data_IF_848565050960
#
_entry.id   IF_848565050960
#
_cell.length_a   1.000
_cell.length_b   1.000
_cell.length_c   1.000
_cell.angle_alpha   90.00
_cell.angle_beta   90.00
_cell.angle_gamma   90.00
#
_symmetry.space_group_name_H-M   'P 1'
#
loop_
_entity.id
_entity.type
_entity.pdbx_description
1 polymer ?
#
# COMPACT_ATOMS: atom_id res chain seq x y z
N UNK A 1 4.81 14.03 17.28
CA UNK A 1 5.33 14.00 15.30
C UNK A 1 4.17 13.81 14.71
N UNK A 2 3.32 14.39 14.35
CA UNK A 2 2.29 14.13 13.12
C UNK A 2 3.24 13.60 11.95
N UNK A 3 3.25 12.03 11.34
CA UNK A 3 3.31 11.68 10.00
C UNK A 3 2.99 12.19 9.36
N UNK A 4 3.23 12.73 8.02
CA UNK A 4 2.55 12.93 6.80
C UNK A 4 2.22 11.42 6.46
N UNK A 5 0.76 11.88 5.92
CA UNK A 5 0.46 10.29 5.09
C UNK A 5 1.37 9.82 3.91
N UNK A 6 1.30 8.32 4.28
CA UNK A 6 1.92 7.97 2.19
C UNK A 6 0.98 7.34 2.05
N UNK A 7 1.23 6.56 0.54
CA UNK A 7 0.30 5.93 -0.53
C UNK A 7 -0.07 4.64 0.23
N UNK A 8 0.73 3.54 1.11
CA UNK A 8 0.70 2.67 1.98
C UNK A 8 -0.97 3.12 3.00
N UNK A 9 -0.94 4.37 4.10
CA UNK A 9 -1.67 4.70 4.63
C UNK A 9 -2.89 4.99 4.17
N UNK A 10 -3.03 5.81 2.50
CA UNK A 10 -3.94 5.79 1.97
C UNK A 10 -4.83 4.87 1.73
N UNK A 11 -4.28 3.62 0.97
CA UNK A 11 -4.62 2.37 0.84
C UNK A 11 -5.38 1.76 1.93
N UNK A 12 -4.55 1.65 2.66
CA UNK A 12 -4.89 0.71 4.60
C UNK A 12 -6.66 1.08 4.33
N UNK A 13 -6.61 2.59 4.56
CA UNK A 13 -7.88 3.29 4.99
C UNK A 13 -8.77 2.91 3.80
N UNK A 14 -8.19 3.10 2.06
CA UNK A 14 -9.65 2.42 1.54
C UNK A 14 -10.42 0.99 1.62
N UNK A 15 -9.10 0.07 1.76
CA UNK A 15 -9.29 -1.25 1.78
C UNK A 15 -10.16 -1.61 3.05
N UNK A 16 -9.41 -1.08 4.50
CA UNK A 16 -10.03 -1.43 5.42
C UNK A 16 -12.00 -0.95 5.76
N UNK A 17 -12.07 0.20 4.59
CA UNK A 17 -13.09 0.98 4.79
C UNK A 17 -14.41 -0.29 4.06
N UNK A 18 -13.39 -0.80 2.70
CA UNK A 18 -14.80 -1.09 1.74
C UNK A 18 -14.41 -2.55 1.90
N UNK A 19 -13.36 -3.64 2.50
CA UNK A 19 -13.69 -4.82 3.05
C UNK A 19 -14.02 -5.44 4.48
N UNK A 20 -14.85 -4.10 4.79
CA UNK A 20 -15.53 -4.38 5.87
C UNK A 20 -14.55 -5.19 7.32
N UNK A 21 -13.52 -5.40 7.09
CA UNK A 21 -12.54 -6.19 8.06
C UNK A 21 -12.06 -5.04 8.72
N UNK A 22 -13.16 -5.47 10.57
CA UNK A 22 -12.35 -4.39 11.74
C UNK A 22 -11.04 -4.53 11.67
N UNK A 23 -10.11 -2.84 11.75
CA UNK A 23 -8.60 -3.01 12.08
C UNK A 23 -8.06 -3.97 12.50
N UNK A 24 -7.95 -5.25 12.45
CA UNK A 24 -7.03 -6.20 13.30
C UNK A 24 -5.36 -5.13 13.36
N UNK A 25 -5.94 -4.53 14.92
CA UNK A 25 -4.68 -4.47 15.18
C UNK A 25 -3.69 -5.37 14.76
N UNK A 26 -2.23 -4.94 13.76
CA UNK A 26 -1.40 -5.92 14.01
C UNK A 26 -1.22 -6.79 15.28
N UNK A 27 -1.06 -8.06 15.61
CA UNK A 27 -0.58 -8.48 16.52
C UNK A 27 0.53 -8.51 16.99
N UNK A 28 0.95 -7.22 16.21
CA UNK A 28 2.65 -6.90 16.15
C UNK A 28 3.06 -5.73 17.31
N UNK A 29 2.21 -5.76 17.98
CA UNK A 29 2.75 -4.76 19.72
C UNK A 29 3.57 -5.25 20.47
N UNK A 30 3.44 -6.74 20.40
CA UNK A 30 4.88 -7.78 20.61
C UNK A 30 5.88 -8.08 19.79
N UNK A 31 6.14 -7.96 18.08
CA UNK A 31 7.33 -8.19 17.59
C UNK A 31 7.73 -6.33 17.24
N UNK A 32 6.96 -5.23 17.50
CA UNK A 32 8.30 -3.92 17.45
C UNK A 32 8.68 -3.99 18.79
N UNK A 33 8.56 -4.45 19.65
CA UNK A 33 9.19 -4.55 21.15
C UNK A 33 10.38 -5.51 20.87
N UNK A 34 10.22 -6.64 19.98
CA UNK A 34 11.65 -7.74 20.04
C UNK A 34 12.29 -6.78 19.16
N UNK A 35 12.13 -5.81 18.15
CA UNK A 35 13.21 -5.25 17.47
C UNK A 35 14.09 -4.40 18.62
N UNK A 36 13.58 -3.81 19.56
CA UNK A 36 14.03 -3.23 20.68
C UNK A 36 14.97 -3.93 21.41
N UNK A 37 14.89 -4.91 21.35
CA UNK A 37 15.04 -6.41 22.90
C UNK A 37 16.26 -6.83 21.80
N UNK A 38 16.73 -7.08 21.01
CA UNK A 38 17.49 -8.22 19.97
C UNK A 38 18.97 -6.86 19.73
N UNK A 39 19.86 -7.04 20.55
CA UNK A 39 21.49 -6.05 20.37
C UNK A 39 21.70 -6.26 18.60
N UNK A 40 22.70 -5.56 18.51
CA UNK A 40 22.86 -4.83 16.82
C UNK A 40 23.36 -6.32 16.13
N UNK A 41 24.65 -6.64 17.14
CA UNK A 41 25.04 -7.81 16.21
C UNK A 41 24.54 -9.34 16.17
N UNK A 42 23.73 -9.47 17.24
CA UNK A 42 23.04 -10.65 16.82
C UNK A 42 21.84 -10.60 15.22
N UNK A 43 21.26 -9.22 15.31
CA UNK A 43 20.68 -9.32 14.12
C UNK A 43 21.30 -9.40 12.52
N UNK A 44 22.61 -9.12 12.93
CA UNK A 44 23.49 -9.71 11.43
C UNK A 44 23.40 -11.29 11.72
N UNK A 45 23.70 -12.15 12.63
CA UNK A 45 23.83 -13.53 12.49
C UNK A 45 22.47 -14.04 12.60
N UNK A 46 21.39 -13.70 12.84
CA UNK A 46 20.03 -14.61 12.41
C UNK A 46 19.55 -13.65 10.86
N UNK A 47 20.32 -13.29 10.53
CA UNK A 47 20.02 -12.83 8.97
C UNK A 47 20.30 -13.95 8.13
N UNK A 48 21.76 -13.70 8.71
CA UNK A 48 22.61 -14.67 7.98
C UNK A 48 22.63 -16.24 7.84
N UNK A 49 22.12 -16.75 8.77
CA UNK A 49 21.69 -18.21 8.74
C UNK A 49 19.67 -18.26 8.70
N UNK A 50 18.93 -17.45 8.17
CA UNK A 50 17.84 -17.83 7.74
C UNK A 50 17.73 -18.24 6.41
N UNK A 51 16.80 -19.22 6.11
CA UNK A 51 16.48 -19.97 4.72
C UNK A 51 16.14 -18.72 4.42
N UNK A 52 16.27 -18.50 2.93
CA UNK A 52 16.03 -17.32 1.37
C UNK A 52 14.24 -16.93 1.98
N UNK A 53 13.73 -17.96 2.06
CA UNK A 53 12.11 -18.10 1.87
C UNK A 53 11.56 -17.63 3.56
N UNK A 54 12.63 -17.08 4.35
CA UNK A 54 12.18 -16.85 5.92
C UNK A 54 12.64 -15.44 5.53
N UNK A 55 14.11 -14.91 4.69
CA UNK A 55 14.53 -13.86 4.58
C UNK A 55 13.58 -12.92 4.27
N UNK A 56 13.01 -13.15 2.40
CA UNK A 56 11.97 -12.56 1.93
C UNK A 56 10.76 -12.15 2.83
N UNK A 57 10.21 -13.69 3.34
CA UNK A 57 8.91 -13.04 4.32
C UNK A 57 9.26 -12.37 5.02
N UNK A 58 10.62 -12.24 5.89
CA UNK A 58 10.57 -11.33 7.35
C UNK A 58 11.27 -9.68 6.23
N UNK A 59 11.42 -9.78 5.16
CA UNK A 59 11.58 -8.42 4.80
C UNK A 59 10.40 -7.67 3.94
N UNK A 60 9.78 -8.39 3.17
CA UNK A 60 8.35 -7.99 2.93
C UNK A 60 7.24 -7.66 4.10
N UNK A 61 7.46 -8.62 5.21
CA UNK A 61 6.85 -8.30 6.38
C UNK A 61 6.93 -6.54 7.14
N UNK A 62 8.80 -6.42 7.05
CA UNK A 62 9.23 -5.12 7.89
C UNK A 62 9.12 -4.29 6.70
N UNK A 63 9.11 -4.39 5.39
CA UNK A 63 8.89 -3.24 4.35
C UNK A 63 7.50 -2.51 4.05
N UNK A 64 6.62 -3.41 4.54
CA UNK A 64 4.67 -3.37 4.42
C UNK A 64 4.16 -3.55 5.15
N UNK A 65 4.94 -3.11 6.19
CA UNK A 65 4.21 -3.25 8.07
C UNK A 65 3.20 -4.28 8.58
N UNK A 66 3.77 -5.42 8.10
CA UNK A 66 3.00 -6.60 8.58
C UNK A 66 1.75 -6.60 7.95
N UNK A 67 1.70 -6.55 6.76
CA UNK A 67 -0.05 -6.52 5.97
C UNK A 67 -0.70 -8.03 5.97
N UNK A 68 -1.56 -8.41 6.05
CA UNK A 68 -2.31 -9.53 6.08
C UNK A 68 -3.09 -9.55 4.52
N UNK A 69 -2.31 -10.60 3.71
CA UNK A 69 -2.44 -10.97 2.82
C UNK A 69 -3.82 -11.36 2.21
N UNK A 70 -4.18 -12.32 3.09
CA UNK A 70 -5.70 -12.88 3.40
C UNK A 70 -6.59 -11.55 3.34
N UNK A 71 -6.36 -10.75 3.66
CA UNK A 71 -7.70 -9.20 3.95
C UNK A 71 -7.11 -8.19 3.06
N UNK A 72 -6.12 -7.92 2.32
CA UNK A 72 -5.17 -7.19 1.58
C UNK A 72 -5.71 -7.54 0.03
N UNK A 73 -7.02 -6.60 -0.57
CA UNK A 73 -7.16 -7.01 -1.85
C UNK A 73 -6.45 -5.91 -2.98
N UNK A 74 -5.56 -4.88 -2.33
CA UNK A 74 -4.95 -4.16 -2.57
C UNK A 74 -3.89 -3.59 -2.15
N UNK A 75 -2.48 -3.24 -2.52
CA UNK A 75 -1.20 -2.53 -2.00
C UNK A 75 -0.79 -1.77 -2.45
N UNK A 76 0.02 -0.69 -1.90
CA UNK A 76 0.87 0.23 -2.26
C UNK A 76 2.58 -0.55 -2.63
N UNK A 77 3.38 0.02 -3.54
CA UNK A 77 4.42 -0.72 -3.53
C UNK A 77 5.45 0.73 -3.17
N UNK A 78 6.17 0.44 -3.03
CA UNK A 78 7.21 1.43 -2.47
C UNK A 78 8.05 1.93 -3.59
N UNK A 79 8.27 3.34 -3.65
CA UNK A 79 8.54 3.92 -4.72
C UNK A 79 8.53 5.35 -3.93
N UNK A 80 9.66 6.07 -4.51
CA UNK A 80 10.61 7.37 -3.87
C UNK A 80 10.16 8.71 -4.18
N UNK A 81 9.30 8.92 -5.64
CA UNK A 81 9.00 9.70 -6.15
C UNK A 81 7.26 9.29 -6.58
N UNK A 82 6.93 7.99 -7.37
CA UNK A 82 5.63 8.08 -7.92
C UNK A 82 4.74 7.21 -7.16
N UNK A 83 3.66 6.91 -6.79
CA UNK A 83 2.88 6.03 -6.35
C UNK A 83 2.23 5.06 -7.09
N UNK A 84 2.83 3.79 -7.20
CA UNK A 84 2.28 2.73 -7.53
C UNK A 84 1.26 2.01 -6.53
N UNK A 85 0.52 1.34 -7.01
CA UNK A 85 -0.80 0.28 -6.58
C UNK A 85 -1.03 -0.53 -6.97
N UNK A 86 -0.95 -1.79 -6.64
CA UNK A 86 -1.54 -3.29 -7.52
C UNK A 86 -2.46 -4.42 -5.88
N UNK A 87 -3.44 -4.72 -7.57
CA UNK A 87 -4.16 -5.52 -6.89
C UNK A 87 -3.67 -6.76 -6.51
N UNK A 88 -4.18 -7.76 -5.33
CA UNK A 88 -3.83 -8.62 -4.94
C UNK A 88 -4.35 -9.61 -5.86
N UNK A 89 -3.73 -9.62 -6.79
CA UNK A 89 -4.66 -10.74 -7.94
C UNK A 89 -4.11 -12.23 -7.63
N UNK A 90 -5.01 -12.97 -7.55
CA UNK A 90 -4.96 -14.67 -7.90
C UNK A 90 -4.31 -14.93 -9.10
N UNK A 91 -3.31 -15.69 -8.99
CA UNK A 91 -2.50 -16.73 -9.99
C UNK A 91 -1.62 -15.65 -10.16
N UNK A 92 -1.45 -13.91 -10.63
CA UNK A 92 -0.20 -13.87 -10.12
C UNK A 92 -0.02 -13.12 -9.38
N UNK A 93 -0.27 -12.35 -8.30
CA UNK A 93 0.22 -12.61 -6.51
C UNK A 93 0.23 -13.98 -6.08
N UNK A 94 1.34 -14.14 -5.44
CA UNK A 94 1.51 -15.43 -4.65
C UNK A 94 0.09 -15.65 -3.27
N UNK A 95 -0.09 -14.82 -2.66
CA UNK A 95 -0.97 -14.52 -2.02
C UNK A 95 -2.36 -13.99 -2.43
N UNK A 96 -3.04 -13.64 -3.34
CA UNK A 96 -3.69 -13.52 -5.04
C UNK A 96 -5.24 -13.68 -3.80
N UNK A 97 -5.73 -12.52 -3.89
CA UNK A 97 -7.07 -12.81 -3.07
C UNK A 97 -8.16 -12.34 -3.88
N UNK A 98 -8.11 -11.84 -4.75
CA UNK A 98 -8.48 -10.82 -5.90
C UNK A 98 -8.68 -11.81 -7.27
N UNK A 99 -10.57 -12.01 -7.89
CA UNK A 99 -10.59 -12.44 -8.79
C UNK A 99 -10.10 -11.97 -10.00
N UNK A 100 -10.02 -12.75 -11.05
CA UNK A 100 -9.91 -11.92 -12.38
C UNK A 100 -11.36 -11.41 -13.19
N UNK A 101 -11.44 -10.18 -13.79
CA UNK A 101 -12.39 -9.69 -14.44
C UNK A 101 -13.49 -8.83 -13.52
N UNK A 102 -14.57 -9.14 -13.36
CA UNK A 102 -15.19 -8.41 -12.24
C UNK A 102 -15.09 -8.12 -11.11
N UNK A 103 -14.36 -8.77 -10.59
CA UNK A 103 -13.89 -8.08 -9.41
C UNK A 103 -12.59 -6.99 -9.02
N UNK A 104 -11.62 -7.84 -9.98
CA UNK A 104 -10.56 -7.20 -10.23
C UNK A 104 -11.16 -5.61 -10.66
N UNK A 105 -12.00 -5.04 -11.59
CA UNK A 105 -12.39 -4.06 -12.15
C UNK A 105 -13.08 -3.47 -11.00
N UNK A 106 -13.84 -3.99 -10.27
CA UNK A 106 -14.28 -3.20 -8.58
C UNK A 106 -13.22 -2.77 -8.07
N UNK A 107 -11.90 -3.37 -7.86
CA UNK A 107 -11.24 -3.07 -6.71
C UNK A 107 -10.20 -1.71 -7.13
N UNK A 108 -10.26 -1.72 -8.85
CA UNK A 108 -9.22 -1.01 -9.64
C UNK A 108 -10.48 0.30 -9.44
N UNK A 109 -11.12 0.42 -9.52
CA UNK A 109 -12.28 1.67 -9.09
C UNK A 109 -12.54 2.23 -8.07
N UNK A 110 -12.65 1.19 -7.17
CA UNK A 110 -12.69 1.71 -5.35
C UNK A 110 -11.56 2.27 -5.51
N UNK A 111 -10.39 1.79 -5.53
CA UNK A 111 -8.84 2.55 -5.12
C UNK A 111 -8.72 3.85 -6.04
N UNK A 112 -9.18 3.88 -6.99
CA UNK A 112 -9.18 4.75 -8.52
C UNK A 112 -9.88 6.44 -7.36
N UNK A 113 -11.07 5.82 -7.37
CA UNK A 113 -11.75 6.69 -7.15
C UNK A 113 -11.68 7.08 -5.23
N UNK A 114 -10.85 5.99 -4.34
CA UNK A 114 -10.40 6.48 -3.32
C UNK A 114 -9.34 7.61 -3.22
N UNK A 115 -8.56 6.77 -4.06
CA UNK A 115 -6.83 8.14 -3.69
C UNK A 115 -7.61 9.17 -4.24
N UNK A 116 -8.08 9.33 -5.40
CA UNK A 116 -8.76 10.84 -5.84
C UNK A 116 -9.76 11.66 -4.90
N UNK A 117 -10.12 11.00 -4.11
CA UNK A 117 -10.67 11.85 -2.87
C UNK A 117 -10.27 12.49 -2.13
N UNK A 118 -9.09 12.09 -1.96
CA UNK A 118 -7.69 12.81 -0.65
C UNK A 118 -7.70 14.19 -0.87
N UNK A 119 -7.82 15.06 -0.38
CA UNK A 119 -7.36 16.23 -0.42
C UNK A 119 -6.65 16.53 0.74
N UNK A 120 -5.62 17.94 0.93
CA UNK A 120 -4.93 18.77 1.84
C UNK A 120 -6.12 19.38 3.17
N UNK A 121 -6.20 18.97 4.32
CA UNK A 121 -6.69 19.32 5.04
C UNK A 121 -6.95 20.69 5.34
N UNK A 122 -5.94 21.36 5.24
CA UNK A 122 -5.74 22.57 6.03
C UNK A 122 -5.93 23.01 4.20
N UNK A 123 -5.96 23.34 3.02
CA UNK A 123 -5.88 23.96 1.76
C UNK A 123 -6.98 23.74 1.21
N UNK A 124 -7.40 22.15 1.58
CA UNK A 124 -9.08 21.97 0.67
C UNK A 124 -8.02 21.45 -1.16
N UNK A 125 -6.50 21.64 -1.35
CA UNK A 125 -6.49 21.28 -2.59
C UNK A 125 -6.29 19.94 -2.56
N UNK A 126 -6.96 19.29 -3.68
CA UNK A 126 -5.99 17.57 -4.15
C UNK A 126 -4.87 17.34 -3.91
N UNK A 127 -4.81 16.57 -3.34
CA UNK A 127 -3.59 15.70 -3.33
C UNK A 127 -2.93 15.07 -4.46
N UNK A 128 -3.85 14.39 -5.31
CA UNK A 128 -3.48 13.10 -6.27
C UNK A 128 -3.96 14.29 -7.96
N UNK A 129 -2.97 14.62 -8.57
CA UNK A 129 -3.51 15.09 -9.64
C UNK A 129 -4.36 13.99 -11.01
N UNK A 130 -3.39 12.83 -10.77
CA UNK A 130 -4.28 12.04 -12.02
C UNK A 130 -3.77 10.24 -11.12
N UNK A 131 -4.82 9.76 -11.87
CA UNK A 131 -4.54 7.81 -11.33
C UNK A 131 -4.87 7.09 -12.77
N UNK A 132 -3.75 6.97 -13.51
CA UNK A 132 -3.52 5.97 -14.60
C UNK A 132 -3.75 4.67 -14.21
N UNK A 133 -4.48 3.97 -14.97
CA UNK A 133 -4.54 2.91 -14.85
C UNK A 133 -3.96 1.82 -16.06
N UNK A 134 -3.36 0.91 -15.53
CA UNK A 134 -2.61 -0.26 -16.35
C UNK A 134 -3.65 -0.77 -17.61
N UNK A 135 -4.95 -0.85 -17.47
CA UNK A 135 -5.29 -1.42 -18.50
C UNK A 135 -6.26 -0.47 -19.44
N UNK A 136 -5.47 0.50 -18.99
CA UNK A 136 -5.89 1.64 -20.26
C UNK A 136 -4.82 2.55 -20.92
N UNK A 137 -3.49 1.22 -20.65
CA UNK A 137 -2.51 1.29 -21.77
C UNK A 137 -2.10 0.37 -22.56
N UNK A 138 -1.77 0.70 -24.03
CA UNK A 138 -1.53 0.05 -25.12
C UNK A 138 0.01 -0.75 -25.02
N UNK A 139 -0.38 -1.60 -23.72
CA UNK A 139 1.29 -2.06 -23.18
C UNK A 139 1.46 -3.92 -23.17
N UNK A 140 2.63 -4.31 -24.73
CA UNK A 140 2.41 -5.42 -24.55
C UNK A 140 3.71 -6.15 -23.80
N UNK A 141 3.96 -7.20 -24.10
CA UNK A 141 5.34 -7.68 -23.53
C UNK A 141 5.68 -8.86 -22.75
N UNK A 142 6.37 -9.44 -22.22
CA UNK A 142 6.54 -10.45 -21.41
C UNK A 142 6.59 -9.93 -19.66
N UNK A 143 6.92 -8.72 -19.86
CA UNK A 143 7.08 -8.27 -18.73
C UNK A 143 5.50 -7.51 -18.24
N UNK A 144 4.68 -7.25 -18.98
CA UNK A 144 3.29 -6.53 -18.30
C UNK A 144 2.91 -7.02 -17.10
N UNK A 145 2.79 -8.04 -17.11
CA UNK A 145 2.40 -8.24 -15.48
C UNK A 145 3.09 -8.07 -14.15
N UNK A 146 4.24 -7.74 -14.13
CA UNK A 146 5.21 -7.52 -13.35
C UNK A 146 4.75 -5.77 -13.16
N UNK A 147 3.96 -4.99 -13.75
CA UNK A 147 3.85 -3.77 -13.78
C UNK A 147 2.41 -3.54 -12.79
N UNK A 148 2.83 -1.97 -11.64
CA UNK A 148 1.33 -1.78 -11.41
C UNK A 148 0.44 -1.60 -11.78
N UNK A 149 -0.81 -1.99 -11.16
CA UNK A 149 -1.91 -1.89 -11.98
C UNK A 149 -2.83 -0.32 -11.64
N UNK A 150 -2.08 0.81 -10.93
CA UNK A 150 -1.76 1.69 -10.45
C UNK A 150 -1.31 2.68 -10.69
N UNK A 151 -0.97 3.51 -11.77
CA UNK A 151 0.07 4.74 -11.53
C UNK A 151 -0.29 6.13 -10.92
N UNK A 152 -0.24 6.64 -9.88
CA UNK A 152 -0.79 7.91 -8.44
C UNK A 152 0.27 9.21 -9.04
N UNK A 153 -0.09 10.20 -10.13
CA UNK A 153 0.68 11.37 -9.84
C UNK A 153 0.37 12.31 -9.04
N UNK A 154 1.03 12.46 -8.48
CA UNK A 154 1.15 13.59 -7.10
C UNK A 154 0.28 14.68 -7.88
N UNK A 155 0.06 15.72 -7.14
CA UNK A 155 -0.27 17.15 -7.57
C UNK A 155 0.96 18.01 -7.42
N UNK A 156 0.97 19.25 -8.11
CA UNK A 156 2.29 19.90 -7.96
C UNK A 156 2.41 20.79 -6.61
N UNK A 157 0.87 21.09 -5.60
CA UNK A 157 1.20 21.55 -4.18
C UNK A 157 2.39 20.78 -3.54
N UNK A 158 2.71 22.14 -2.90
CA UNK A 158 4.45 21.69 -2.02
C UNK A 158 3.53 20.50 -0.75
N UNK A 159 4.14 19.95 -0.70
CA UNK A 159 3.74 18.90 0.59
C UNK A 159 4.13 19.28 1.87
N UNK A 160 5.21 20.55 1.78
CA UNK A 160 6.43 21.20 2.92
C UNK A 160 5.17 21.91 3.33
N UNK A 161 4.48 21.02 5.19
CA UNK A 161 3.81 21.49 6.01
C UNK A 161 2.42 20.96 5.96
N UNK A 162 1.84 19.76 5.24
CA UNK A 162 0.54 19.35 5.51
C UNK A 162 0.64 18.20 6.71
N UNK A 163 0.63 18.10 7.66
CA UNK A 163 -0.10 17.77 8.37
C UNK A 163 -1.34 16.52 8.64
N UNK A 164 -2.23 16.47 8.09
CA UNK A 164 -3.16 15.64 7.24
C UNK A 164 -3.96 15.74 6.17
N UNK A 165 -4.46 14.60 5.79
CA UNK A 165 -5.43 14.23 4.46
C UNK A 165 -6.61 14.00 4.62
N UNK A 166 -8.11 14.55 4.02
CA UNK A 166 -9.08 14.45 3.97
C UNK A 166 -9.92 13.86 3.06
N UNK A 167 -10.71 12.81 2.97
CA UNK A 167 -11.50 12.27 2.04
C UNK A 167 -12.64 12.41 2.45
N UNK A 168 -13.83 12.81 1.45
CA UNK A 168 -15.16 12.86 1.74
C UNK A 168 -15.70 11.47 1.79
N UNK A 169 -15.10 10.72 1.37
CA UNK A 169 -15.17 9.15 1.21
C UNK A 169 -14.68 8.47 2.27
N UNK A 170 -13.28 8.58 2.92
CA UNK A 170 -12.69 7.98 3.76
C UNK A 170 -12.34 8.23 5.57
N UNK A 171 -12.72 9.77 5.27
CA UNK A 171 -12.17 10.54 6.60
C UNK A 171 -11.03 10.93 6.79
N UNK A 172 -10.42 11.42 7.74
CA UNK A 172 -8.86 11.89 8.23
C UNK A 172 -8.07 10.91 8.34
N UNK A 173 -6.71 11.02 7.74
CA UNK A 173 -5.91 10.65 8.26
C UNK A 173 -4.40 11.43 8.42
#
# INVERSE_FOLDING_TARGET
SSRVPILPDLISRIVSKEHGSAQSKPALGVLSNLRNIIPLPLRHILKKNLPFGLQDRMTSYWRLGGVDWSQTPAFALLSDFDGYVRINLEGREKLGIVSAGSEYNKWMNIVTEGIMSFADKDTGEPIVSRVIRRDTLDLTGPNTDNLPDLFIQWSDTPCAGHRAVISSLYGEI
#
